data_IF_403234263329
#
_entry.id   IF_403234263329
#
_cell.length_a   1.000
_cell.length_b   1.000
_cell.length_c   1.000
_cell.angle_alpha   90.00
_cell.angle_beta   90.00
_cell.angle_gamma   90.00
#
_symmetry.space_group_name_H-M   'P 1'
#
loop_
_entity.id
_entity.type
_entity.pdbx_description
1 polymer ?
#
# COMPACT_ATOMS: atom_id res chain seq x y z
N UNK A 1 -8.32 45.89 9.52
CA UNK A 1 -8.04 45.39 8.71
C UNK A 1 -6.58 44.40 9.27
N UNK A 2 -7.05 43.67 9.51
CA UNK A 2 -5.61 42.94 9.23
C UNK A 2 -5.86 41.47 9.08
N UNK A 3 -5.99 40.95 7.89
CA UNK A 3 -6.04 39.41 7.57
C UNK A 3 -4.71 38.66 7.31
N UNK A 4 -4.71 37.65 8.38
CA UNK A 4 -3.18 36.88 8.25
C UNK A 4 -3.69 36.22 7.48
N UNK A 5 -2.94 35.91 5.62
CA UNK A 5 -2.89 35.50 5.29
C UNK A 5 -2.02 34.43 5.60
N UNK A 6 -2.16 33.30 5.89
CA UNK A 6 -1.32 31.86 5.55
C UNK A 6 -1.00 31.96 4.34
N UNK A 7 -0.01 32.53 3.67
CA UNK A 7 0.91 31.90 2.66
C UNK A 7 1.00 30.46 2.49
N UNK A 8 0.24 29.48 2.16
CA UNK A 8 0.39 28.06 2.13
C UNK A 8 1.59 28.01 1.15
N UNK A 9 2.50 27.74 1.76
CA UNK A 9 3.72 27.45 0.59
C UNK A 9 3.63 26.25 -0.91
N UNK A 10 3.51 26.56 -2.03
CA UNK A 10 3.02 25.49 -2.49
C UNK A 10 3.38 23.74 -2.62
N UNK A 11 4.36 23.57 -2.13
CA UNK A 11 5.69 22.25 -1.76
C UNK A 11 5.02 21.42 -0.37
N UNK A 12 4.31 22.34 0.42
CA UNK A 12 4.15 21.30 1.86
C UNK A 12 2.73 20.79 1.80
N UNK A 13 1.88 20.65 0.61
CA UNK A 13 0.69 19.50 0.51
C UNK A 13 1.28 18.69 -0.18
N UNK A 14 2.11 18.64 -0.88
CA UNK A 14 2.71 17.48 -1.72
C UNK A 14 3.23 17.03 -1.11
N UNK A 15 4.42 17.18 0.02
CA UNK A 15 5.12 16.12 0.73
C UNK A 15 4.48 15.15 1.17
N UNK A 16 3.44 14.92 2.40
CA UNK A 16 2.86 13.96 2.84
C UNK A 16 2.70 12.55 1.17
N UNK A 17 1.58 13.21 0.70
CA UNK A 17 1.55 11.75 -0.17
C UNK A 17 2.54 11.26 -0.89
N UNK A 18 3.94 12.27 -1.39
CA UNK A 18 5.11 11.64 -1.51
C UNK A 18 5.88 10.20 -0.85
N UNK A 19 5.70 11.36 0.77
CA UNK A 19 6.31 10.43 1.59
C UNK A 19 5.89 8.93 1.56
N UNK A 20 4.38 9.12 1.90
CA UNK A 20 3.49 8.08 1.86
C UNK A 20 4.17 7.11 0.69
N UNK A 21 3.96 7.18 -0.57
CA UNK A 21 4.22 6.92 -1.38
C UNK A 21 5.69 6.03 -1.41
N UNK A 22 6.35 6.81 -1.07
CA UNK A 22 7.94 5.85 -0.74
C UNK A 22 8.15 4.86 0.55
N UNK A 23 7.06 4.93 1.06
CA UNK A 23 6.64 3.53 2.36
C UNK A 23 5.96 2.75 1.97
N UNK A 24 4.78 3.17 1.12
CA UNK A 24 4.39 2.28 0.00
C UNK A 24 4.88 1.73 -0.97
N UNK A 25 5.97 1.96 -1.57
CA UNK A 25 7.01 1.41 -3.01
C UNK A 25 8.06 0.09 -1.97
N UNK A 26 8.56 0.62 -0.61
CA UNK A 26 9.16 0.00 0.17
C UNK A 26 8.59 -1.65 0.42
N UNK A 27 7.33 -1.48 0.96
CA UNK A 27 6.41 -2.71 1.72
C UNK A 27 5.90 -3.37 0.13
N UNK A 28 5.98 -2.69 -1.06
CA UNK A 28 6.13 -3.14 -2.35
C UNK A 28 6.98 -4.50 -2.93
N UNK A 29 8.32 -3.50 -2.57
CA UNK A 29 9.49 -4.29 -2.60
C UNK A 29 9.85 -5.67 -1.82
N UNK A 30 9.42 -5.36 -0.36
CA UNK A 30 9.45 -6.52 0.26
C UNK A 30 8.70 -7.69 -0.13
N UNK A 31 7.25 -7.26 -0.59
CA UNK A 31 6.06 -8.18 -0.93
C UNK A 31 6.62 -8.80 -1.82
N UNK A 32 7.43 -8.51 -3.52
CA UNK A 32 7.51 -8.87 -4.29
C UNK A 32 8.75 -9.68 -4.35
N UNK A 33 9.73 -9.24 -3.92
CA UNK A 33 11.26 -9.40 -4.09
C UNK A 33 12.16 -10.29 -2.70
N UNK A 34 11.20 -9.85 -1.81
CA UNK A 34 11.53 -10.60 -0.83
C UNK A 34 12.75 -9.77 0.29
N UNK A 35 13.31 -9.95 0.98
CA UNK A 35 14.33 -9.35 2.00
C UNK A 35 15.57 -9.34 1.12
N UNK A 36 16.17 -8.48 0.81
CA UNK A 36 17.75 -7.79 0.36
C UNK A 36 18.56 -7.58 1.82
N UNK A 37 19.57 -7.38 1.65
CA UNK A 37 20.47 -6.58 2.54
C UNK A 37 19.91 -5.37 3.42
N UNK A 38 19.32 -4.23 2.23
CA UNK A 38 18.68 -2.81 2.67
C UNK A 38 17.37 -3.17 2.98
N UNK A 39 16.27 -4.04 2.81
CA UNK A 39 14.89 -3.96 3.13
C UNK A 39 15.25 -5.07 4.82
N UNK A 40 16.34 -6.06 4.93
CA UNK A 40 16.09 -6.43 6.07
C UNK A 40 17.02 -5.33 7.32
N UNK A 41 17.99 -4.75 7.05
CA UNK A 41 18.88 -3.55 7.74
C UNK A 41 17.45 -2.68 8.55
N UNK A 42 16.70 -2.15 7.36
CA UNK A 42 15.68 -1.15 7.53
C UNK A 42 14.98 -1.52 8.54
N UNK A 43 13.96 -2.82 8.46
CA UNK A 43 13.03 -3.47 9.13
C UNK A 43 13.88 -3.70 10.19
N UNK A 44 14.97 -4.27 10.60
CA UNK A 44 15.59 -4.18 12.00
C UNK A 44 15.87 -2.99 12.90
N UNK A 45 15.78 -1.90 11.64
CA UNK A 45 16.27 -0.50 12.29
C UNK A 45 15.11 0.28 13.44
N UNK A 46 15.25 -0.05 15.01
CA UNK A 46 14.75 0.05 15.87
C UNK A 46 14.78 1.68 16.09
N UNK A 47 15.41 2.56 15.64
CA UNK A 47 14.95 4.26 15.47
C UNK A 47 14.21 5.05 14.24
N UNK A 48 14.56 3.57 12.96
CA UNK A 48 13.47 4.15 12.07
C UNK A 48 12.06 2.94 11.97
N UNK A 49 11.93 2.23 13.43
CA UNK A 49 10.72 2.23 13.51
C UNK A 49 9.71 3.00 14.43
N UNK A 50 10.84 3.63 15.31
CA UNK A 50 10.41 4.90 16.16
C UNK A 50 9.54 6.10 15.38
N UNK A 51 10.37 6.42 14.23
CA UNK A 51 9.90 7.18 13.67
C UNK A 51 8.39 7.31 13.09
N UNK A 52 8.12 5.61 12.74
CA UNK A 52 7.06 5.50 11.75
C UNK A 52 5.60 5.60 13.17
N UNK A 53 6.21 5.01 14.33
CA UNK A 53 5.21 5.03 15.32
C UNK A 53 4.75 6.27 15.56
N UNK A 54 5.84 7.46 15.86
CA UNK A 54 5.78 8.72 15.98
C UNK A 54 4.61 9.70 14.86
N UNK A 55 5.07 8.45 13.73
CA UNK A 55 4.29 9.52 12.33
C UNK A 55 2.82 8.27 12.38
N UNK A 56 2.79 7.59 13.67
CA UNK A 56 1.06 6.87 13.27
C UNK A 56 0.52 5.89 12.24
N UNK A 57 2.10 5.18 11.65
CA UNK A 57 2.43 4.52 10.51
C UNK A 57 2.27 2.87 10.79
N UNK A 58 3.06 3.27 12.42
CA UNK A 58 2.96 1.88 13.05
C UNK A 58 1.93 1.45 13.95
N UNK A 59 0.78 0.30 13.35
CA UNK A 59 -0.11 -0.07 14.76
C UNK A 59 0.30 -0.92 15.72
N UNK A 60 1.77 -1.35 15.93
CA UNK A 60 2.31 -2.41 17.06
C UNK A 60 3.69 -2.11 16.84
N UNK A 61 4.47 -2.70 18.17
CA UNK A 61 5.67 -3.11 17.74
C UNK A 61 5.87 -4.24 17.27
N UNK A 62 6.69 -4.36 16.44
CA UNK A 62 7.11 -5.80 15.77
C UNK A 62 7.55 -6.81 16.49
N UNK A 63 6.90 -7.84 16.81
CA UNK A 63 7.10 -9.51 17.22
C UNK A 63 7.92 -10.47 16.78
N UNK A 64 8.39 -10.75 17.74
CA UNK A 64 9.14 -12.23 17.33
C UNK A 64 10.69 -12.25 17.86
N UNK A 65 11.57 -13.04 17.91
CA UNK A 65 13.23 -13.14 17.38
C UNK A 65 13.70 -12.38 16.46
N UNK A 66 14.60 -11.66 16.14
CA UNK A 66 15.61 -11.07 15.36
C UNK A 66 16.09 -12.82 14.25
N UNK A 67 16.11 -12.51 13.59
CA UNK A 67 16.87 -13.19 12.22
C UNK A 67 18.03 -12.97 11.79
N UNK A 68 18.90 -13.86 11.34
CA UNK A 68 19.78 -13.24 10.26
C UNK A 68 19.26 -13.28 8.63
N UNK A 69 19.88 -12.47 7.65
CA UNK A 69 19.20 -11.99 6.46
C UNK A 69 18.69 -13.59 5.86
N UNK A 70 19.59 -14.23 5.67
CA UNK A 70 19.27 -16.10 5.20
C UNK A 70 18.05 -16.81 5.95
N UNK A 71 18.16 -16.10 6.73
CA UNK A 71 16.64 -17.06 7.65
C UNK A 71 15.73 -16.33 7.81
N UNK A 72 15.35 -15.14 7.35
CA UNK A 72 14.76 -14.32 7.38
C UNK A 72 14.14 -14.63 5.41
N UNK A 73 15.26 -14.66 4.92
CA UNK A 73 14.68 -15.18 3.13
C UNK A 73 13.72 -16.58 3.18
N UNK A 74 14.95 -17.52 3.91
CA UNK A 74 14.12 -18.58 3.98
C UNK A 74 12.58 -18.74 4.50
N UNK A 75 11.93 -17.65 5.46
CA UNK A 75 11.11 -18.06 6.13
C UNK A 75 9.82 -17.11 5.47
N UNK A 76 11.03 -16.47 4.52
CA UNK A 76 9.99 -15.42 3.56
C UNK A 76 9.44 -16.30 2.21
N UNK A 77 10.29 -17.44 1.54
CA UNK A 77 9.92 -17.98 0.77
C UNK A 77 9.00 -18.84 1.58
N UNK A 78 8.66 -19.47 2.41
CA UNK A 78 7.80 -20.30 3.06
C UNK A 78 6.68 -19.93 3.83
N UNK A 79 6.70 -18.63 4.12
CA UNK A 79 5.16 -17.92 3.97
C UNK A 79 4.10 -17.44 2.55
N UNK A 80 5.07 -16.89 1.58
CA UNK A 80 4.85 -16.67 0.99
C UNK A 80 4.82 -16.41 -0.46
N UNK A 81 5.52 -18.05 -1.16
CA UNK A 81 5.69 -18.81 -2.37
C UNK A 81 5.90 -19.58 -2.23
N UNK A 82 5.69 -20.74 -1.07
CA UNK A 82 5.80 -22.33 -1.05
C UNK A 82 4.97 -22.78 -0.52
N UNK A 83 3.60 -23.08 -1.44
CA UNK A 83 2.43 -23.87 -0.53
C UNK A 83 2.96 -24.71 0.65
N UNK A 84 2.57 -24.83 1.77
CA UNK A 84 2.68 -25.65 2.96
C UNK A 84 1.70 -25.08 4.43
N UNK A 85 2.51 -25.80 5.46
CA UNK A 85 1.49 -25.49 6.86
C UNK A 85 1.78 -23.95 6.62
N UNK A 86 2.71 -22.99 6.69
CA UNK A 86 3.13 -21.85 7.36
C UNK A 86 3.17 -20.98 6.02
N UNK A 87 2.03 -21.71 4.58
CA UNK A 87 1.56 -20.70 3.58
C UNK A 87 0.62 -19.64 3.51
N UNK A 88 0.91 -18.41 3.98
CA UNK A 88 -0.11 -17.45 3.55
C UNK A 88 -0.06 -16.48 2.35
N UNK A 89 -0.89 -17.16 1.46
CA UNK A 89 -1.26 -16.64 0.12
C UNK A 89 -1.20 -14.80 0.16
N UNK A 90 -0.21 -14.14 -0.61
CA UNK A 90 -0.50 -12.56 -0.84
C UNK A 90 -0.99 -12.23 -1.45
N UNK A 91 -2.67 -12.93 -2.13
CA UNK A 91 -3.13 -12.78 -2.90
C UNK A 91 -5.01 -12.43 -2.64
N UNK A 92 -5.27 -11.42 -3.39
CA UNK A 92 -6.37 -10.85 -3.65
C UNK A 92 -7.84 -12.43 -3.35
N UNK A 93 -7.37 -13.20 -4.72
CA UNK A 93 -8.53 -14.51 -4.33
C UNK A 93 -8.56 -15.39 -3.80
N UNK A 94 -7.56 -15.36 -2.46
CA UNK A 94 -7.44 -16.58 -1.72
C UNK A 94 -8.27 -15.44 -0.71
N UNK A 95 -8.99 -14.74 -0.17
CA UNK A 95 -9.73 -13.93 0.16
C UNK A 95 -11.32 -13.68 0.06
N UNK A 96 -11.33 -14.01 -0.82
CA UNK A 96 -12.72 -13.91 -1.53
C UNK A 96 -13.65 -14.53 -1.36
N UNK A 97 -14.61 -15.00 -0.70
CA UNK A 97 -15.59 -16.16 0.39
C UNK A 97 -16.61 -16.45 -1.02
N UNK A 98 -16.36 -17.45 -1.45
CA UNK A 98 -18.03 -18.04 -1.98
C UNK A 98 -18.22 -17.82 -3.42
N UNK A 99 -17.47 -17.23 -4.25
CA UNK A 99 -17.77 -17.00 -5.82
C UNK A 99 -16.91 -17.03 -6.74
N UNK A 100 -16.16 -17.77 -7.24
CA UNK A 100 -15.03 -17.73 -8.27
C UNK A 100 -16.68 -17.87 -9.65
N UNK A 101 -16.92 -16.69 -9.48
CA UNK A 101 -17.44 -16.58 -11.08
C UNK A 101 -16.51 -16.67 -12.42
N UNK A 102 -16.66 -17.91 -13.45
CA UNK A 102 -16.25 -17.93 -14.47
C UNK A 102 -15.86 -16.60 -14.99
N UNK A 103 -16.21 -15.37 -14.74
CA UNK A 103 -16.16 -14.06 -15.87
C UNK A 103 -14.98 -12.76 -15.29
N UNK A 104 -15.14 -12.82 -13.92
CA UNK A 104 -13.97 -11.93 -13.35
C UNK A 104 -13.20 -12.49 -12.00
N UNK A 105 -11.96 -12.67 -12.13
CA UNK A 105 -11.50 -12.75 -11.33
C UNK A 105 -10.58 -11.71 -10.69
N UNK A 106 -9.57 -11.92 -9.85
CA UNK A 106 -9.63 -10.24 -8.99
C UNK A 106 -8.25 -9.83 -9.80
N UNK A 107 -7.18 -10.96 -10.25
CA UNK A 107 -6.38 -10.55 -11.06
C UNK A 107 -6.76 -10.40 -12.30
N UNK A 108 -8.01 -10.85 -12.90
CA UNK A 108 -8.61 -9.68 -14.20
C UNK A 108 -8.80 -8.01 -13.98
N UNK A 109 -9.26 -8.27 -12.91
CA UNK A 109 -9.99 -6.75 -12.30
C UNK A 109 -8.55 -6.19 -12.35
N UNK A 110 -7.96 -6.41 -11.66
CA UNK A 110 -6.67 -5.36 -11.18
C UNK A 110 -5.58 -5.51 -12.71
N UNK A 111 -5.61 -6.57 -13.57
CA UNK A 111 -5.10 -6.11 -14.90
C UNK A 111 -5.78 -4.97 -15.70
N UNK A 112 -7.09 -5.04 -15.40
CA UNK A 112 -7.98 -3.76 -16.21
C UNK A 112 -7.81 -2.76 -15.85
N UNK A 113 -7.60 -1.99 -14.11
CA UNK A 113 -7.99 -1.04 -13.81
C UNK A 113 -5.99 -0.69 -13.81
N UNK A 114 -5.38 -1.22 -13.52
CA UNK A 114 -3.52 -1.14 -14.17
C UNK A 114 -3.70 -0.58 -15.50
N UNK A 115 -3.78 -1.03 -16.29
CA UNK A 115 -4.00 -1.07 -18.52
C UNK A 115 -4.50 0.75 -18.08
N UNK A 116 -6.07 0.63 -17.42
CA UNK A 116 -6.60 1.99 -18.17
C UNK A 116 -5.87 3.11 -16.97
N UNK A 117 -5.07 3.03 -16.08
CA UNK A 117 -4.57 3.91 -15.07
C UNK A 117 -3.17 4.04 -15.92
N UNK A 118 -2.52 3.52 -16.60
CA UNK A 118 -1.33 3.37 -17.51
C UNK A 118 -0.17 2.80 -16.44
N UNK A 119 -0.61 2.08 -15.37
CA UNK A 119 0.58 0.97 -14.76
C UNK A 119 1.39 0.14 -15.52
N UNK A 120 2.51 -0.10 -15.32
CA UNK A 120 3.01 -0.88 -15.95
C UNK A 120 3.82 -2.10 -14.52
N UNK A 121 3.54 -3.08 -14.75
CA UNK A 121 4.06 -3.88 -13.61
C UNK A 121 5.12 -4.91 -13.87
N UNK A 122 5.64 -4.43 -15.14
CA UNK A 122 7.24 -5.18 -15.04
C UNK A 122 7.96 -4.30 -13.49
N UNK A 123 9.05 -5.00 -13.18
CA UNK A 123 9.52 -5.83 -13.74
C UNK A 123 8.87 -7.61 -13.74
N UNK A 124 7.87 -7.35 -12.82
CA UNK A 124 7.34 -8.79 -12.26
C UNK A 124 6.07 -8.90 -12.95
N UNK A 125 6.61 -9.44 -14.46
CA UNK A 125 4.99 -9.66 -15.30
C UNK A 125 4.99 -11.37 -14.78
N UNK A 126 5.58 -11.89 -14.19
CA UNK A 126 5.24 -13.39 -14.12
C UNK A 126 4.72 -13.65 -13.04
N UNK A 127 4.24 -12.54 -11.87
CA UNK A 127 3.36 -12.70 -10.42
C UNK A 127 2.42 -12.18 -11.28
N UNK A 128 0.98 -12.27 -10.63
CA UNK A 128 -0.19 -12.29 -10.67
C UNK A 128 -0.79 -11.24 -9.96
N UNK A 129 -1.61 -10.50 -11.23
CA UNK A 129 -1.78 -9.13 -10.75
C UNK A 129 -2.57 -8.43 -9.05
N UNK A 130 -3.02 -9.17 -8.74
CA UNK A 130 -3.85 -9.53 -7.86
C UNK A 130 -2.90 -9.57 -6.37
N UNK A 131 -1.60 -9.69 -6.69
CA UNK A 131 -0.77 -10.17 -5.64
C UNK A 131 -0.66 -9.00 -5.11
N UNK A 132 -0.92 -8.85 -3.59
CA UNK A 132 -0.58 -7.44 -2.32
C UNK A 132 0.29 -6.66 -3.38
N UNK A 133 1.51 -6.96 -3.51
CA UNK A 133 2.90 -6.41 -4.07
C UNK A 133 2.36 -4.92 -5.09
N UNK A 134 1.80 -6.07 -6.15
CA UNK A 134 1.31 -5.30 -7.12
C UNK A 134 0.40 -4.26 -7.12
N UNK A 135 -0.70 -4.34 -5.77
CA UNK A 135 -1.52 -3.47 -5.33
C UNK A 135 -0.72 -2.64 -4.70
N UNK A 136 0.29 -2.92 -3.70
CA UNK A 136 1.21 -1.71 -2.97
C UNK A 136 1.73 -0.73 -4.35
N UNK A 137 2.50 -1.35 -4.65
CA UNK A 137 2.93 -0.44 -6.35
C UNK A 137 1.65 0.10 -7.09
N UNK A 138 1.05 -0.28 -7.19
CA UNK A 138 0.12 0.55 -7.41
C UNK A 138 -0.49 1.85 -7.03
N UNK A 139 -0.66 2.02 -5.91
CA UNK A 139 -0.91 2.90 -4.72
C UNK A 139 0.09 3.72 -4.59
N UNK A 140 1.64 3.21 -4.74
CA UNK A 140 2.51 4.22 -4.41
C UNK A 140 2.56 5.00 -6.05
N UNK A 141 2.11 3.98 -7.25
CA UNK A 141 2.42 5.22 -8.83
C UNK A 141 1.12 6.18 -8.47
N UNK A 142 -0.43 6.24 -7.57
CA UNK A 142 -1.27 6.91 -7.36
C UNK A 142 -1.10 8.07 -6.36
N UNK A 143 -0.11 7.73 -5.32
CA UNK A 143 0.22 8.93 -4.98
C UNK A 143 1.17 9.77 -5.20
N UNK A 144 2.30 9.39 -5.63
CA UNK A 144 3.35 10.09 -6.47
C UNK A 144 2.43 10.83 -7.70
N UNK A 145 1.74 10.37 -8.19
CA UNK A 145 1.12 11.34 -9.39
C UNK A 145 0.19 12.65 -8.43
N UNK A 146 -0.46 12.40 -7.48
CA UNK A 146 -1.17 13.02 -6.63
C UNK A 146 -0.50 14.14 -6.09
N UNK A 147 1.03 13.61 -5.48
CA UNK A 147 1.89 14.56 -5.18
C UNK A 147 2.49 15.54 -6.78
N UNK A 148 2.56 14.82 -7.92
CA UNK A 148 3.24 15.78 -8.85
C UNK A 148 1.82 16.61 -9.34
N UNK A 149 0.54 16.28 -9.25
CA UNK A 149 -0.51 17.26 -9.49
C UNK A 149 -0.73 18.44 -8.33
N UNK A 150 0.08 18.07 -7.21
CA UNK A 150 -0.28 18.90 -5.87
C UNK A 150 0.78 20.05 -6.25
N UNK A 151 1.66 19.61 -6.60
CA UNK A 151 2.63 20.60 -6.98
C UNK A 151 2.91 21.21 -8.15
N UNK A 152 2.14 20.70 -8.72
CA UNK A 152 1.36 22.00 -10.40
C UNK A 152 0.17 22.95 -9.80
N UNK A 153 -0.47 22.56 -8.65
CA UNK A 153 -1.34 23.75 -8.11
C UNK A 153 -2.32 22.86 -9.02
N UNK A 154 -2.60 21.46 -9.94
CA UNK A 154 -3.75 21.37 -10.28
C UNK A 154 -4.89 20.57 -9.50
N UNK A 155 -5.13 20.76 -8.55
CA UNK A 155 -6.17 20.42 -7.09
C UNK A 155 -6.77 19.73 -8.01
N UNK A 156 -7.48 19.84 -8.95
CA UNK A 156 -8.88 19.25 -9.70
C UNK A 156 -8.01 17.87 -10.22
N UNK A 157 -7.01 17.93 -10.77
CA UNK A 157 -6.13 16.33 -11.06
C UNK A 157 -5.95 15.38 -9.73
N UNK A 158 -5.39 16.03 -9.13
CA UNK A 158 -4.78 15.54 -7.64
C UNK A 158 -6.47 14.76 -6.95
N UNK A 159 -7.14 15.60 -6.63
CA UNK A 159 -8.92 15.29 -6.23
C UNK A 159 -9.73 13.60 -7.29
N UNK A 160 -8.66 13.72 -8.73
CA UNK A 160 -9.44 12.67 -9.68
C UNK A 160 -8.32 11.66 -8.92
N UNK A 161 -7.22 11.31 -8.71
CA UNK A 161 -6.21 10.74 -8.49
C UNK A 161 -6.57 10.00 -7.28
N UNK A 162 -6.81 10.91 -5.75
CA UNK A 162 -7.39 10.65 -4.71
C UNK A 162 -8.51 9.66 -5.11
N UNK A 163 -9.62 9.91 -6.21
CA UNK A 163 -10.54 9.65 -6.24
C UNK A 163 -10.63 7.73 -6.73
N UNK A 164 -9.47 7.28 -7.68
CA UNK A 164 -8.60 6.53 -8.12
C UNK A 164 -7.98 5.59 -6.56
N UNK A 165 -7.48 6.33 -5.62
CA UNK A 165 -6.73 5.54 -4.64
C UNK A 165 -7.97 5.26 -3.81
N UNK A 166 -9.49 5.99 -3.12
CA UNK A 166 -10.27 5.46 -3.03
C UNK A 166 -11.02 4.24 -3.37
N UNK A 167 -11.19 4.25 -4.36
CA UNK A 167 -11.94 3.20 -5.02
C UNK A 167 -11.40 2.03 -4.83
N UNK A 168 -9.94 2.05 -5.46
CA UNK A 168 -8.85 0.71 -5.25
C UNK A 168 -8.98 0.45 -3.84
N UNK A 169 -8.71 1.40 -3.25
CA UNK A 169 -8.85 0.62 -1.71
C UNK A 169 -10.18 0.08 -1.20
N UNK A 170 -10.89 0.19 -1.38
CA UNK A 170 -12.21 -0.30 -1.32
C UNK A 170 -12.40 -1.55 -1.94
N UNK A 171 -12.43 -1.67 -3.26
CA UNK A 171 -12.04 -2.54 -4.33
C UNK A 171 -11.27 -4.06 -3.99
N UNK A 172 -10.12 -3.46 -3.81
CA UNK A 172 -8.81 -4.44 -3.81
C UNK A 172 -8.27 -4.81 -2.91
N UNK A 173 -8.78 -3.73 -1.90
CA UNK A 173 -7.54 -3.82 -0.51
C UNK A 173 -8.11 -3.99 0.72
N UNK A 174 -9.53 -4.31 1.05
CA UNK A 174 -10.15 -4.60 1.49
C UNK A 174 -9.74 -6.23 2.39
N UNK A 175 -9.39 -6.92 2.09
CA UNK A 175 -8.26 -7.88 2.75
C UNK A 175 -7.00 -8.04 3.51
N UNK A 176 -6.31 -6.74 3.19
CA UNK A 176 -5.13 -6.95 3.73
C UNK A 176 -5.01 -6.82 5.26
N UNK A 177 -5.98 -6.39 5.80
CA UNK A 177 -5.60 -6.37 7.30
C UNK A 177 -6.31 -7.87 7.96
N UNK A 178 -7.32 -8.57 7.01
CA UNK A 178 -7.11 -10.24 7.18
C UNK A 178 -5.51 -11.07 6.81
N UNK A 179 -4.97 -10.50 6.04
CA UNK A 179 -3.78 -11.00 5.53
C UNK A 179 -2.63 -10.65 6.33
N UNK A 180 -2.90 -9.57 7.12
CA UNK A 180 -1.18 -8.99 7.96
C UNK A 180 -1.74 -10.06 9.43
N UNK A 181 -3.17 -9.66 9.89
CA UNK A 181 -3.56 -10.49 11.16
C UNK A 181 -2.99 -12.11 10.74
N UNK A 182 -3.48 -13.02 9.52
CA UNK A 182 -2.99 -13.94 9.76
C UNK A 182 -1.55 -14.30 9.49
N UNK A 183 -0.64 -13.26 9.03
CA UNK A 183 0.71 -13.34 9.09
C UNK A 183 1.35 -13.60 10.29
N UNK A 184 0.78 -12.64 11.32
CA UNK A 184 1.30 -12.09 12.50
C UNK A 184 0.78 -13.20 13.73
N UNK A 185 -0.35 -14.15 13.14
CA UNK A 185 -0.99 -15.49 13.71
C UNK A 185 0.05 -16.56 13.92
N UNK A 186 0.91 -16.21 12.64
CA UNK A 186 2.32 -17.48 12.45
C UNK A 186 3.42 -17.67 13.52
N UNK A 187 3.60 -16.44 14.57
CA UNK A 187 4.35 -16.05 15.35
C UNK A 187 5.76 -15.77 14.28
N UNK A 188 5.60 -14.64 13.28
CA UNK A 188 7.07 -14.56 12.36
C UNK A 188 8.05 -14.08 13.39
N UNK A 189 9.25 -13.72 12.67
CA UNK A 189 10.75 -13.16 13.10
C UNK A 189 10.34 -11.94 13.14
N UNK A 190 10.63 -10.84 14.30
CA UNK A 190 10.77 -9.60 14.17
C UNK A 190 10.96 -8.63 13.09
N UNK A 191 11.79 -9.02 11.66
CA UNK A 191 12.04 -8.46 10.36
C UNK A 191 10.82 -8.59 9.80
N UNK A 192 10.13 -9.45 9.74
CA UNK A 192 8.65 -9.84 8.98
C UNK A 192 7.65 -9.57 9.89
N UNK A 193 7.20 -9.76 10.84
CA UNK A 193 6.49 -9.12 11.90
C UNK A 193 6.27 -7.03 11.24
N UNK A 194 7.37 -6.98 11.55
CA UNK A 194 7.83 -5.45 11.06
C UNK A 194 7.14 -4.92 9.57
N UNK A 195 7.26 -5.76 8.65
CA UNK A 195 6.98 -5.10 7.00
C UNK A 195 5.59 -5.58 7.16
N UNK A 196 5.17 -6.72 7.91
CA UNK A 196 3.49 -6.85 7.68
C UNK A 196 2.99 -5.52 8.38
N UNK A 197 3.22 -5.28 9.58
CA UNK A 197 2.77 -4.06 10.48
C UNK A 197 2.77 -2.90 9.90
N UNK A 198 4.04 -2.52 8.82
CA UNK A 198 3.91 -1.48 8.25
C UNK A 198 2.84 -1.56 7.05
N UNK A 199 2.61 -2.64 6.70
CA UNK A 199 1.64 -3.01 5.69
C UNK A 199 0.01 -2.81 6.23
N UNK A 200 -0.09 -3.01 7.36
CA UNK A 200 -1.12 -3.11 8.17
C UNK A 200 -1.56 -1.53 8.28
N UNK A 201 -0.39 -0.61 8.51
CA UNK A 201 -0.46 1.18 9.33
C UNK A 201 -0.41 1.97 7.90
N UNK A 202 0.77 1.30 6.87
CA UNK A 202 -0.18 2.16 4.95
C UNK A 202 -1.46 2.22 5.00
N UNK A 203 -2.44 0.67 4.98
CA UNK A 203 -3.49 0.46 4.55
C UNK A 203 -4.59 1.39 5.61
N UNK A 204 -4.38 1.69 7.09
CA UNK A 204 -4.85 2.34 8.03
C UNK A 204 -4.74 4.34 7.74
N UNK A 205 -3.60 4.27 7.71
CA UNK A 205 -3.28 5.79 6.94
C UNK A 205 -3.80 6.21 5.83
N UNK A 206 -3.93 5.01 4.74
CA UNK A 206 -4.72 5.32 3.01
C UNK A 206 -6.24 5.46 3.79
N UNK A 207 -6.47 4.71 4.46
CA UNK A 207 -8.02 4.82 5.00
C UNK A 207 -8.73 5.90 5.46
N UNK A 208 -7.69 6.48 6.28
CA UNK A 208 -8.19 7.63 6.90
C UNK A 208 -7.40 8.61 6.20
N UNK A 209 -7.22 9.12 4.96
CA UNK A 209 -7.05 9.93 4.04
C UNK A 209 -9.01 9.68 3.65
N UNK A 210 -9.22 8.93 3.39
CA UNK A 210 -10.72 8.87 3.09
C UNK A 210 -11.34 9.84 3.36
N UNK A 211 -12.46 11.14 2.42
CA UNK A 211 -12.75 11.55 3.19
C UNK A 211 -12.23 13.22 3.75
N UNK A 212 -11.07 13.57 3.34
CA UNK A 212 -10.21 14.25 3.80
C UNK A 212 -9.96 15.48 2.17
N UNK A 213 -10.54 14.67 1.70
CA UNK A 213 -10.46 15.52 0.07
C UNK A 213 -11.55 16.79 -0.15
N UNK A 214 -11.06 17.78 -0.27
CA UNK A 214 -12.20 18.86 -0.53
C UNK A 214 -13.31 17.98 -1.77
N UNK A 215 -14.55 18.25 -0.60
CA UNK A 215 -16.21 17.77 -1.76
C UNK A 215 -16.28 18.19 -3.21
N UNK A 216 -15.56 17.51 -3.73
CA UNK A 216 -16.27 17.94 -5.82
C UNK A 216 -17.65 17.76 -5.75
N UNK A 217 -18.13 18.92 -4.92
CA UNK A 217 -19.40 19.17 -5.79
C UNK A 217 -19.49 19.10 -7.26
N UNK A 218 -19.66 18.28 -7.70
CA UNK A 218 -19.56 17.54 -9.04
C UNK A 218 -20.95 18.05 -9.64
N UNK A 219 -20.72 19.25 -10.42
CA UNK A 219 -22.24 19.94 -11.10
C UNK A 219 -23.25 18.74 -11.48
N UNK A 220 -24.01 18.55 -11.60
CA UNK A 220 -25.27 18.20 -12.39
C UNK A 220 -25.35 18.90 -13.71
N UNK A 221 -25.79 18.00 -14.72
CA UNK A 221 -25.49 19.00 -15.77
C UNK A 221 -26.92 19.37 -15.57
N UNK A 222 -26.98 20.91 -15.79
CA UNK A 222 -28.41 21.12 -16.02
C UNK A 222 -28.94 20.44 -17.42
N UNK A 223 -29.52 19.71 -17.41
CA UNK A 223 -30.65 19.51 -18.74
C UNK A 223 -31.28 20.29 -18.92
N UNK A 224 -31.67 20.84 -20.32
CA UNK A 224 -32.85 21.67 -20.89
C UNK A 224 -33.73 21.34 -21.21
#
# INVERSE_FOLDING_TARGET
MSGMETTNVPGDDAAAPRHLAGLVLFAARYCLSGPDEEVHRILGDAAWWGSLEEAGLAPGQPSGSPVDLEQHRSLYQAFFWIPGNAFVPPYEQAYREGKATVDSSATAACTSIYRVAGYDAAPFDDVQRDHIGHQLRFLSALLEREADCRDQDDIGAASRVVSWEEGFLAEHCWWWPRFTERVLAMDPPAEMSAAVLLIAGLHAAMEARKGMAPSSNAGRPVGS
#
